data_IF_082448949063
#
_entry.id   IF_082448949063
#
_cell.length_a   1.000
_cell.length_b   1.000
_cell.length_c   1.000
_cell.angle_alpha   90.00
_cell.angle_beta   90.00
_cell.angle_gamma   90.00
#
_symmetry.space_group_name_H-M   'P 1'
#
loop_
_entity.id
_entity.type
_entity.pdbx_description
1 polymer ?
#
# COMPACT_ATOMS: atom_id res chain seq x y z
N UNK A 1 -0.56 -2.73 12.81
CA UNK A 1 0.54 -3.58 12.25
C UNK A 1 1.57 -3.90 12.98
N UNK A 2 1.58 -2.94 14.50
CA UNK A 2 2.39 -3.47 15.78
C UNK A 2 1.34 -4.76 16.42
N UNK A 3 0.43 -5.12 16.23
CA UNK A 3 -0.45 -6.18 16.36
C UNK A 3 0.56 -7.35 15.97
N UNK A 4 0.17 -7.52 15.01
CA UNK A 4 0.81 -8.51 13.97
C UNK A 4 2.20 -8.83 14.61
N UNK A 5 3.29 -8.06 14.38
CA UNK A 5 4.22 -8.06 15.02
C UNK A 5 4.60 -8.77 16.63
N UNK A 6 3.69 -8.28 17.17
CA UNK A 6 3.65 -8.91 18.89
C UNK A 6 2.92 -9.89 18.90
N UNK A 7 1.86 -10.25 17.84
CA UNK A 7 1.61 -11.77 18.12
C UNK A 7 3.00 -12.57 17.64
N UNK A 8 3.59 -12.21 16.44
CA UNK A 8 4.42 -12.95 16.25
C UNK A 8 5.25 -13.11 16.87
N UNK A 9 5.93 -12.44 18.00
CA UNK A 9 6.95 -12.48 18.89
C UNK A 9 6.63 -13.42 19.94
N UNK A 10 5.09 -13.22 20.56
CA UNK A 10 4.38 -14.08 21.39
C UNK A 10 4.15 -15.67 21.07
N UNK A 11 3.79 -15.63 19.59
CA UNK A 11 4.13 -17.37 18.87
C UNK A 11 5.23 -17.83 18.98
N UNK A 12 6.46 -16.92 18.82
CA UNK A 12 7.91 -17.38 18.32
C UNK A 12 8.30 -17.69 20.00
N UNK A 13 7.92 -16.81 20.62
CA UNK A 13 8.13 -17.70 22.35
C UNK A 13 7.47 -18.45 22.94
N UNK A 14 6.12 -19.16 22.32
CA UNK A 14 5.15 -20.21 22.32
C UNK A 14 6.20 -21.03 21.89
N UNK A 15 6.66 -20.77 20.62
CA UNK A 15 7.54 -22.31 20.10
C UNK A 15 8.89 -22.50 21.16
N UNK A 16 9.24 -21.37 21.52
CA UNK A 16 10.59 -21.38 22.33
C UNK A 16 10.32 -22.63 23.37
N UNK A 17 9.31 -22.24 23.98
CA UNK A 17 8.98 -22.72 25.53
C UNK A 17 7.42 -23.58 25.08
N UNK A 18 7.78 -24.07 23.75
CA UNK A 18 6.56 -25.10 23.43
C UNK A 18 6.35 -26.19 24.27
N UNK A 19 7.24 -27.12 25.10
CA UNK A 19 7.56 -28.35 25.75
C UNK A 19 6.41 -27.90 27.29
N UNK A 20 6.65 -26.75 28.00
CA UNK A 20 6.19 -26.71 28.97
C UNK A 20 4.68 -25.93 28.74
N UNK A 21 4.52 -25.09 27.69
CA UNK A 21 2.97 -24.83 27.25
C UNK A 21 2.18 -25.99 26.65
N UNK A 22 2.94 -27.39 26.30
CA UNK A 22 2.21 -27.99 25.28
C UNK A 22 1.45 -28.87 26.91
N UNK A 23 2.07 -29.64 28.08
CA UNK A 23 2.23 -29.71 29.33
C UNK A 23 0.66 -29.52 29.91
N UNK A 24 0.21 -28.04 29.53
CA UNK A 24 -1.19 -27.51 30.38
C UNK A 24 -2.43 -28.06 29.25
N UNK A 25 -1.85 -27.88 27.83
CA UNK A 25 -2.84 -27.95 26.48
C UNK A 25 -3.17 -29.73 26.66
N UNK A 26 -2.33 -30.39 26.65
CA UNK A 26 -2.15 -32.14 26.25
C UNK A 26 -3.52 -32.39 28.21
N UNK A 27 -2.83 -31.65 29.76
CA UNK A 27 -3.90 -32.28 30.30
C UNK A 27 -5.04 -31.90 30.12
N UNK A 28 -5.43 -30.67 29.36
CA UNK A 28 -6.83 -30.46 29.27
C UNK A 28 -7.50 -30.93 27.93
N UNK A 29 -6.87 -31.31 27.53
CA UNK A 29 -7.32 -32.80 26.42
C UNK A 29 -7.67 -33.83 26.42
N UNK A 30 -6.21 -34.19 27.65
CA UNK A 30 -7.05 -35.85 28.51
C UNK A 30 -8.31 -35.57 29.74
N UNK A 31 -8.34 -34.96 29.86
CA UNK A 31 -9.48 -34.49 30.83
C UNK A 31 -10.99 -34.23 30.03
N UNK A 32 -10.75 -34.55 28.82
CA UNK A 32 -11.91 -33.94 27.99
C UNK A 32 -11.60 -35.33 27.58
N UNK A 33 -10.89 -36.21 26.95
CA UNK A 33 -10.78 -37.57 26.60
C UNK A 33 -11.18 -38.34 27.45
N UNK A 34 -10.97 -38.43 28.88
CA UNK A 34 -11.51 -39.10 30.20
C UNK A 34 -13.09 -38.88 30.52
N UNK A 35 -13.69 -38.02 30.01
CA UNK A 35 -14.79 -37.33 29.76
C UNK A 35 -15.36 -38.48 29.03
N UNK A 36 -15.11 -38.48 27.96
CA UNK A 36 -15.65 -39.75 27.25
C UNK A 36 -15.17 -41.33 27.05
N UNK A 37 -14.68 -41.32 28.33
CA UNK A 37 -13.92 -42.69 28.78
C UNK A 37 -12.93 -43.28 27.25
N UNK A 38 -12.26 -42.49 26.66
CA UNK A 38 -11.30 -42.30 25.80
C UNK A 38 -9.90 -41.99 26.34
N UNK A 39 -8.99 -43.20 25.86
CA UNK A 39 -7.40 -43.16 26.46
C UNK A 39 -6.96 -43.03 25.22
N UNK A 40 -5.87 -42.20 25.99
CA UNK A 40 -4.70 -41.02 25.09
C UNK A 40 -3.74 -42.16 24.41
N UNK A 41 -4.03 -42.63 23.41
CA UNK A 41 -2.72 -43.58 22.88
C UNK A 41 -2.32 -43.27 21.65
N UNK A 42 -0.98 -43.57 21.06
CA UNK A 42 -0.57 -43.02 20.25
C UNK A 42 -0.91 -43.95 19.34
N UNK A 43 -0.99 -43.55 17.78
CA UNK A 43 -1.78 -43.72 16.99
C UNK A 43 -1.27 -44.90 15.99
N UNK A 44 -1.91 -45.95 15.23
CA UNK A 44 -0.79 -46.63 14.45
C UNK A 44 0.31 -46.18 13.58
N UNK A 45 1.53 -46.52 13.97
CA UNK A 45 2.61 -45.85 12.88
C UNK A 45 2.76 -47.15 12.25
N UNK A 46 3.01 -46.64 10.93
CA UNK A 46 3.49 -47.82 9.83
C UNK A 46 5.72 -47.50 10.18
N UNK A 47 6.32 -48.50 9.83
CA UNK A 47 7.82 -48.39 9.68
C UNK A 47 8.35 -47.40 8.70
N UNK A 48 7.82 -47.30 7.55
CA UNK A 48 8.42 -46.44 6.57
C UNK A 48 6.84 -45.85 6.09
N UNK A 49 7.49 -44.31 6.64
CA UNK A 49 6.10 -43.09 6.45
C UNK A 49 7.29 -42.23 5.04
N UNK A 50 6.48 -41.87 4.23
CA UNK A 50 7.40 -41.15 3.10
C UNK A 50 6.53 -40.12 3.34
N UNK A 51 5.59 -38.88 3.83
CA UNK A 51 4.68 -37.93 3.78
C UNK A 51 4.53 -36.97 5.61
N UNK A 52 4.85 -37.93 5.80
CA UNK A 52 4.64 -37.56 8.03
C UNK A 52 6.10 -37.83 8.42
N UNK A 53 6.07 -37.02 9.63
CA UNK A 53 6.93 -37.24 10.62
C UNK A 53 6.87 -38.81 10.88
N UNK A 54 8.14 -39.44 10.96
CA UNK A 54 7.60 -41.53 11.75
C UNK A 54 8.68 -40.92 13.25
N UNK A 55 7.57 -40.43 14.49
CA UNK A 55 8.27 -39.91 15.90
C UNK A 55 8.22 -41.31 16.45
N UNK A 56 9.59 -41.58 16.62
CA UNK A 56 9.13 -43.27 17.72
C UNK A 56 10.01 -42.56 19.21
N UNK A 57 8.02 -42.90 19.37
CA UNK A 57 8.23 -42.49 21.49
C UNK A 57 7.22 -43.46 21.76
N UNK A 58 7.80 -43.31 22.80
CA UNK A 58 6.61 -44.63 23.92
C UNK A 58 5.81 -43.35 24.44
N UNK A 59 5.82 -42.21 25.06
CA UNK A 59 5.06 -41.53 25.31
C UNK A 59 3.65 -40.75 24.20
N UNK A 60 2.70 -40.96 24.66
CA UNK A 60 1.95 -40.05 23.81
C UNK A 60 1.56 -38.91 23.99
N UNK A 61 1.73 -38.11 24.98
CA UNK A 61 2.26 -36.87 24.74
C UNK A 61 3.40 -35.62 23.99
N UNK A 62 4.68 -36.77 24.14
CA UNK A 62 5.86 -36.49 23.31
C UNK A 62 5.44 -36.58 22.10
N UNK A 63 4.60 -37.45 22.10
CA UNK A 63 4.62 -37.91 20.42
C UNK A 63 3.31 -37.17 19.54
N UNK A 64 2.52 -36.23 20.46
CA UNK A 64 1.79 -35.20 20.20
C UNK A 64 2.37 -33.30 19.84
N UNK A 65 2.81 -33.35 21.12
CA UNK A 65 4.34 -32.21 20.99
C UNK A 65 4.84 -32.47 19.41
N UNK A 66 4.95 -33.26 19.07
CA UNK A 66 6.42 -33.23 17.54
C UNK A 66 5.47 -33.39 16.56
N UNK A 67 4.45 -34.33 16.91
CA UNK A 67 3.47 -34.62 15.41
C UNK A 67 2.52 -33.58 14.93
N UNK A 68 2.10 -32.72 15.85
CA UNK A 68 1.03 -32.07 15.65
C UNK A 68 1.41 -30.39 16.30
N UNK A 69 1.30 -30.44 17.55
CA UNK A 69 1.58 -29.51 18.10
C UNK A 69 2.71 -28.42 17.50
N UNK A 70 4.57 -28.86 17.55
CA UNK A 70 5.26 -28.08 16.87
C UNK A 70 5.14 -27.98 15.43
N UNK A 71 4.53 -28.38 14.33
CA UNK A 71 3.92 -28.20 13.11
C UNK A 71 2.97 -27.29 12.77
N UNK A 72 1.81 -27.19 13.87
CA UNK A 72 0.95 -26.36 13.84
C UNK A 72 1.25 -24.94 13.74
N UNK A 73 2.41 -24.68 14.75
CA UNK A 73 2.81 -23.44 15.29
C UNK A 73 3.76 -23.17 14.12
N UNK A 74 4.50 -23.87 14.00
CA UNK A 74 5.50 -23.75 12.60
C UNK A 74 4.49 -22.82 11.10
N UNK A 75 3.68 -23.64 11.22
CA UNK A 75 2.70 -23.67 10.05
C UNK A 75 1.93 -22.16 10.24
N UNK A 76 1.45 -22.03 10.92
CA UNK A 76 0.56 -20.48 11.63
C UNK A 76 1.77 -19.34 11.59
N UNK A 77 2.71 -19.53 12.50
CA UNK A 77 3.88 -18.70 12.23
C UNK A 77 3.70 -18.25 10.75
N UNK A 78 4.27 -19.33 9.80
CA UNK A 78 4.59 -19.14 8.49
C UNK A 78 3.40 -18.03 7.79
N UNK A 79 1.93 -18.35 7.96
CA UNK A 79 0.83 -18.55 7.37
C UNK A 79 0.76 -16.45 7.92
N UNK A 80 1.00 -16.31 9.28
CA UNK A 80 0.98 -14.85 9.68
C UNK A 80 2.23 -14.14 9.02
N UNK A 81 3.38 -14.90 9.11
CA UNK A 81 4.28 -14.03 8.50
C UNK A 81 4.23 -13.47 6.66
N UNK A 82 3.47 -14.39 6.29
CA UNK A 82 2.90 -14.30 4.53
C UNK A 82 2.50 -13.33 3.93
N UNK A 83 0.92 -13.69 4.91
CA UNK A 83 0.29 -12.26 5.21
C UNK A 83 0.31 -11.16 5.79
N UNK A 84 1.11 -11.08 6.49
CA UNK A 84 0.94 -9.48 7.26
C UNK A 84 2.37 -8.83 7.10
N UNK A 85 3.80 -9.51 6.80
CA UNK A 85 4.74 -9.20 6.37
C UNK A 85 5.30 -8.73 5.20
N UNK A 86 5.04 -9.91 4.36
CA UNK A 86 5.04 -9.72 3.06
C UNK A 86 4.73 -8.28 2.31
N UNK A 87 3.85 -7.56 2.87
CA UNK A 87 3.57 -6.32 2.38
C UNK A 87 3.75 -5.24 3.29
N UNK A 88 4.74 -5.18 4.40
CA UNK A 88 5.21 -4.59 5.15
C UNK A 88 6.30 -3.48 3.77
N UNK A 89 7.32 -4.36 3.13
CA UNK A 89 8.09 -3.34 1.88
C UNK A 89 7.28 -2.71 1.00
N UNK A 90 6.17 -3.02 0.45
CA UNK A 90 5.35 -2.50 -0.57
C UNK A 90 4.31 -0.86 0.13
N UNK A 91 4.08 -1.54 1.46
CA UNK A 91 3.20 -0.40 2.57
C UNK A 91 4.13 0.55 2.95
N UNK A 92 5.39 0.48 2.80
CA UNK A 92 6.55 1.40 3.42
C UNK A 92 6.52 2.05 1.94
N UNK A 93 7.06 1.43 0.99
CA UNK A 93 7.22 2.54 -0.12
C UNK A 93 5.83 3.11 -0.55
N UNK A 94 4.77 2.88 -0.24
CA UNK A 94 3.03 3.64 -0.15
C UNK A 94 3.84 5.29 0.67
N UNK A 95 4.24 5.09 1.80
CA UNK A 95 4.82 6.72 2.31
C UNK A 95 5.21 7.72 1.63
N UNK A 96 6.16 7.05 0.51
CA UNK A 96 7.14 8.10 -0.02
C UNK A 96 5.62 9.24 -0.91
N UNK A 97 4.71 8.77 -1.30
CA UNK A 97 3.12 9.67 -1.71
C UNK A 97 3.08 10.61 -0.59
N UNK A 98 3.30 10.66 0.66
CA UNK A 98 3.05 11.79 1.32
C UNK A 98 4.02 12.53 1.95
N UNK A 99 5.59 11.68 2.37
CA UNK A 99 6.60 12.52 2.63
C UNK A 99 6.89 13.55 1.63
N UNK A 100 7.42 14.60 1.93
CA UNK A 100 7.80 15.91 1.31
C UNK A 100 9.45 15.28 0.86
N UNK A 101 9.97 14.35 1.75
CA UNK A 101 11.44 13.92 1.29
C UNK A 101 11.87 12.47 0.80
N UNK A 102 10.99 12.03 0.39
CA UNK A 102 10.56 10.59 -0.18
C UNK A 102 11.94 10.39 -1.28
N UNK A 103 12.22 9.70 -1.39
CA UNK A 103 13.48 8.89 -2.16
C UNK A 103 13.06 8.39 -3.65
N UNK A 104 13.26 8.58 -4.63
CA UNK A 104 12.94 8.11 -5.80
C UNK A 104 13.51 6.63 -6.03
N UNK A 105 14.21 6.15 -4.69
CA UNK A 105 14.22 4.76 -4.93
C UNK A 105 13.44 3.43 -4.17
N UNK A 106 12.27 4.44 -3.39
CA UNK A 106 11.00 3.89 -2.85
C UNK A 106 9.90 3.49 -4.27
N UNK A 107 9.91 4.34 -4.76
CA UNK A 107 8.94 4.33 -5.81
C UNK A 107 9.29 3.46 -6.78
N UNK A 108 10.54 3.28 -7.16
CA UNK A 108 10.61 2.07 -7.62
C UNK A 108 10.66 0.88 -7.73
N UNK A 109 10.91 0.30 -6.27
CA UNK A 109 10.26 -0.77 -6.00
C UNK A 109 8.91 -1.00 -5.97
N UNK A 110 7.91 0.35 -6.03
CA UNK A 110 6.75 0.41 -6.29
C UNK A 110 5.70 0.03 -7.59
N UNK A 111 7.07 0.67 -8.55
CA UNK A 111 6.97 0.69 -10.07
C UNK A 111 6.56 -0.80 -10.38
N UNK A 112 8.29 -1.32 -9.77
CA UNK A 112 8.42 -3.00 -10.07
C UNK A 112 7.42 -3.63 -10.04
N UNK A 113 6.46 -3.65 -8.78
CA UNK A 113 5.95 -4.62 -8.23
C UNK A 113 4.52 -4.34 -8.70
N UNK A 114 4.01 -2.87 -9.29
CA UNK A 114 2.99 -2.77 -9.92
C UNK A 114 3.31 -2.30 -12.01
N UNK A 115 4.39 -3.06 -12.27
CA UNK A 115 4.60 -2.56 -12.86
C UNK A 115 3.58 -3.33 -14.48
N UNK A 116 3.01 -4.60 -14.25
CA UNK A 116 1.78 -5.25 -15.01
C UNK A 116 0.27 -3.88 -15.56
N UNK A 117 0.18 -3.29 -13.86
CA UNK A 117 -0.94 -2.37 -14.15
C UNK A 117 -0.47 -1.02 -14.23
N UNK A 118 0.94 -0.91 -14.79
CA UNK A 118 1.24 0.22 -15.28
C UNK A 118 1.53 0.63 -16.35
N UNK A 119 1.65 -0.57 -17.44
CA UNK A 119 1.45 -0.96 -18.59
C UNK A 119 2.94 -0.35 -19.04
N UNK A 120 3.58 -0.31 -18.63
CA UNK A 120 5.31 0.12 -18.79
C UNK A 120 5.30 1.75 -19.13
N UNK A 121 4.83 2.54 -18.19
CA UNK A 121 4.60 4.33 -18.34
C UNK A 121 5.72 4.44 -17.70
N UNK A 122 6.88 4.76 -18.51
CA UNK A 122 7.77 5.12 -17.89
C UNK A 122 7.95 6.62 -17.70
N UNK A 123 6.89 7.19 -17.63
CA UNK A 123 6.37 8.55 -17.29
C UNK A 123 5.92 9.01 -15.86
N UNK A 124 6.35 7.99 -14.83
CA UNK A 124 5.97 7.83 -13.52
C UNK A 124 7.00 8.50 -12.98
N UNK A 125 7.74 8.65 -12.89
CA UNK A 125 9.03 9.23 -12.16
C UNK A 125 8.67 10.84 -12.40
N UNK A 126 8.03 11.55 -13.94
CA UNK A 126 8.06 12.42 -13.87
C UNK A 126 7.21 13.09 -13.34
N UNK A 127 5.69 12.13 -13.45
CA UNK A 127 4.56 12.59 -12.14
C UNK A 127 4.53 12.42 -11.28
N UNK A 128 5.75 11.76 -10.65
CA UNK A 128 6.06 11.94 -9.41
C UNK A 128 7.04 13.31 -8.65
N UNK A 129 7.80 13.60 -9.42
CA UNK A 129 7.87 14.83 -9.24
C UNK A 129 7.18 16.00 -9.44
N UNK A 130 6.08 15.56 -10.06
CA UNK A 130 5.17 17.24 -10.08
C UNK A 130 4.45 16.91 -9.10
N UNK A 131 3.80 15.87 -8.44
CA UNK A 131 3.42 15.08 -7.41
C UNK A 131 4.20 16.33 -5.84
N UNK A 132 5.50 15.64 -5.78
CA UNK A 132 5.88 15.85 -4.61
C UNK A 132 6.44 17.67 -4.77
N UNK A 133 6.08 18.43 -6.24
CA UNK A 133 6.16 19.98 -6.06
C UNK A 133 4.88 20.10 -5.70
N UNK A 134 3.69 19.04 -6.17
CA UNK A 134 2.22 19.94 -5.57
C UNK A 134 2.17 19.76 -3.94
N UNK A 135 2.90 18.65 -3.42
CA UNK A 135 2.86 18.48 -1.85
C UNK A 135 3.78 19.62 -0.91
N UNK A 136 4.85 20.01 -1.66
CA UNK A 136 4.96 21.43 -0.80
C UNK A 136 5.09 22.81 -0.57
N UNK A 137 3.75 22.44 -1.80
CA UNK A 137 2.85 23.82 -2.08
C UNK A 137 1.35 23.68 -1.26
N UNK A 138 1.17 22.79 -0.48
CA UNK A 138 -0.26 22.38 -0.20
C UNK A 138 -0.07 22.82 1.76
N UNK A 139 -0.96 23.69 1.63
CA UNK A 139 -0.71 23.97 3.81
C UNK A 139 -1.42 22.99 4.33
N UNK A 140 -2.35 21.79 3.61
CA UNK A 140 -2.77 20.86 4.70
C UNK A 140 -2.11 19.52 3.76
N UNK A 141 -1.48 19.37 4.42
CA UNK A 141 -0.55 17.35 4.27
C UNK A 141 -1.53 16.33 4.09
N UNK A 142 -1.54 15.40 3.29
CA UNK A 142 -2.47 14.07 3.66
C UNK A 142 -1.91 13.33 4.53
N UNK A 143 -2.85 12.71 5.04
CA UNK A 143 -1.94 11.70 6.35
C UNK A 143 -2.11 9.99 5.64
N UNK A 144 -2.91 9.88 4.76
CA UNK A 144 -3.17 8.77 4.44
C UNK A 144 -3.52 8.70 2.89
N UNK A 145 -3.36 7.21 1.95
CA UNK A 145 -3.45 7.04 0.62
C UNK A 145 -4.54 7.61 0.21
N UNK A 146 -5.61 7.63 0.93
CA UNK A 146 -7.21 8.32 0.81
C UNK A 146 -7.27 9.48 0.51
N UNK A 147 -6.90 10.37 1.35
CA UNK A 147 -6.72 11.51 1.74
C UNK A 147 -5.94 12.15 0.52
N UNK A 148 -4.81 11.87 -0.01
CA UNK A 148 -3.88 11.78 -1.11
C UNK A 148 -4.77 12.00 -2.43
N UNK A 149 -5.66 10.98 -2.72
CA UNK A 149 -6.21 10.56 -3.48
C UNK A 149 -7.21 11.62 -3.93
N UNK A 150 -8.05 12.14 -2.88
CA UNK A 150 -9.46 13.18 -2.76
C UNK A 150 -8.78 13.90 -2.85
N UNK A 151 -7.51 14.69 -2.53
CA UNK A 151 -6.91 16.21 -2.89
C UNK A 151 -6.89 16.06 -4.23
N UNK A 152 -6.18 14.88 -5.12
CA UNK A 152 -6.39 14.90 -6.24
C UNK A 152 -7.18 15.43 -7.17
N UNK A 153 -8.22 14.00 -6.91
CA UNK A 153 -9.73 14.30 -7.73
C UNK A 153 -10.46 15.75 -7.15
N UNK A 154 -10.30 16.36 -6.34
CA UNK A 154 -10.42 17.32 -6.39
C UNK A 154 -10.20 18.61 -7.29
N UNK A 155 -9.24 18.53 -6.98
CA UNK A 155 -8.33 19.09 -8.34
C UNK A 155 -8.50 18.79 -9.65
N UNK A 156 -8.49 17.62 -9.99
CA UNK A 156 -9.33 17.23 -11.64
C UNK A 156 -10.96 17.46 -11.69
N UNK A 157 -11.60 17.24 -10.87
CA UNK A 157 -12.94 17.83 -10.86
C UNK A 157 -13.14 19.69 -10.86
N UNK A 158 -12.30 20.12 -10.47
CA UNK A 158 -11.98 21.98 -10.81
C UNK A 158 -12.18 21.72 -12.12
N UNK A 159 -10.84 21.21 -12.70
CA UNK A 159 -10.22 21.77 -14.02
C UNK A 159 -11.93 20.94 -14.92
N UNK A 160 -12.18 19.83 -14.71
CA UNK A 160 -13.25 19.21 -15.75
C UNK A 160 -14.73 20.33 -15.55
N UNK A 161 -14.88 20.12 -14.29
CA UNK A 161 -16.03 21.55 -14.70
C UNK A 161 -16.04 22.93 -14.93
N UNK A 162 -14.08 23.69 -15.03
CA UNK A 162 -13.86 24.80 -15.38
C UNK A 162 -13.91 24.42 -17.21
N UNK A 163 -13.30 23.42 -17.29
CA UNK A 163 -13.62 23.23 -18.76
C UNK A 163 -14.97 23.12 -19.43
N UNK A 164 -15.97 22.17 -18.95
CA UNK A 164 -17.45 22.08 -19.00
C UNK A 164 -17.98 23.75 -19.30
N UNK A 165 -17.76 24.48 -18.66
CA UNK A 165 -18.30 26.20 -18.33
C UNK A 165 -17.59 26.70 -19.63
N UNK A 166 -16.30 26.32 -19.90
CA UNK A 166 -15.89 27.17 -21.09
C UNK A 166 -16.18 26.68 -22.63
N UNK A 167 -16.34 25.94 -22.71
CA UNK A 167 -16.45 24.60 -23.52
C UNK A 167 -18.14 24.00 -23.49
N UNK A 168 -19.04 25.11 -23.33
CA UNK A 168 -20.53 24.23 -23.36
C UNK A 168 -20.99 23.64 -25.14
N UNK A 169 -21.66 22.21 -24.53
CA UNK A 169 -22.14 21.63 -26.00
C UNK A 169 -22.53 22.22 -27.63
N UNK A 170 -22.97 24.12 -27.35
CA UNK A 170 -23.13 24.85 -28.39
C UNK A 170 -22.24 25.18 -28.96
N UNK A 171 -20.78 25.90 -28.26
CA UNK A 171 -20.02 26.11 -28.98
C UNK A 171 -18.76 25.02 -29.24
N UNK A 172 -19.21 24.62 -31.10
CA UNK A 172 -18.04 23.90 -31.52
C UNK A 172 -16.74 23.78 -31.97
N UNK A 173 -16.23 24.64 -31.78
CA UNK A 173 -14.92 25.15 -32.27
C UNK A 173 -14.22 26.19 -30.93
N UNK A 174 -13.15 25.45 -30.48
CA UNK A 174 -12.00 26.21 -30.07
C UNK A 174 -10.43 25.34 -29.77
N UNK A 175 -9.55 26.18 -30.35
CA UNK A 175 -8.29 25.09 -30.72
C UNK A 175 -7.98 24.64 -28.91
N UNK A 176 -7.21 23.32 -28.83
CA UNK A 176 -6.90 23.50 -27.67
C UNK A 176 -5.82 23.82 -26.55
N UNK A 177 -4.96 24.82 -27.21
CA UNK A 177 -4.14 26.19 -26.52
C UNK A 177 -4.96 26.62 -25.68
N UNK A 178 -5.73 27.18 -26.30
CA UNK A 178 -7.06 28.47 -26.31
C UNK A 178 -7.83 27.78 -25.29
N UNK A 179 -8.30 26.40 -25.45
CA UNK A 179 -9.20 25.54 -24.36
C UNK A 179 -7.94 25.38 -22.84
N UNK A 180 -7.21 25.17 -23.17
CA UNK A 180 -6.46 25.11 -21.73
C UNK A 180 -6.11 26.20 -20.82
N UNK A 181 -4.97 27.39 -21.92
CA UNK A 181 -5.26 28.38 -20.94
C UNK A 181 -6.28 29.49 -20.14
N UNK A 182 -7.45 29.31 -21.13
CA UNK A 182 -8.86 29.88 -20.58
C UNK A 182 -9.19 28.90 -19.29
N UNK A 183 -8.70 27.76 -19.25
CA UNK A 183 -9.10 27.10 -18.20
C UNK A 183 -8.21 27.38 -17.10
N UNK A 184 -6.93 27.36 -17.27
CA UNK A 184 -5.45 27.80 -16.10
C UNK A 184 -6.12 29.07 -15.87
N UNK A 185 -6.69 29.95 -15.92
CA UNK A 185 -6.98 31.68 -16.06
C UNK A 185 -8.51 31.37 -15.25
N UNK A 186 -9.26 29.97 -15.38
CA UNK A 186 -10.26 30.48 -14.77
C UNK A 186 -9.96 29.83 -13.47
N UNK A 187 -9.49 28.75 -12.96
CA UNK A 187 -8.97 28.14 -12.17
C UNK A 187 -8.23 28.98 -10.91
N UNK A 188 -7.01 29.97 -11.37
CA UNK A 188 -6.15 31.05 -10.77
C UNK A 188 -6.10 31.95 -10.66
N UNK A 189 -7.77 32.51 -10.68
CA UNK A 189 -8.57 33.59 -10.26
C UNK A 189 -7.34 34.67 -9.50
N UNK A 190 -7.25 33.72 -8.49
CA UNK A 190 -6.80 34.77 -7.54
C UNK A 190 -4.97 35.02 -7.99
N UNK A 191 -3.85 34.65 -8.99
CA UNK A 191 -2.90 35.08 -9.71
C UNK A 191 -3.09 36.70 -10.44
N UNK A 192 -2.57 37.44 -9.84
CA UNK A 192 -2.51 39.45 -10.09
C UNK A 192 -1.45 38.99 -11.39
N UNK A 193 -2.34 39.16 -12.21
CA UNK A 193 -1.51 39.60 -13.80
C UNK A 193 -1.40 41.16 -13.92
N UNK A 194 -0.41 41.13 -14.04
CA UNK A 194 0.21 42.74 -13.98
C UNK A 194 0.27 43.28 -15.07
N UNK A 195 -0.30 44.46 -15.41
CA UNK A 195 -0.26 44.80 -16.53
C UNK A 195 1.08 45.06 -17.42
N UNK A 196 2.07 45.29 -17.34
CA UNK A 196 3.32 45.13 -18.11
C UNK A 196 4.02 43.68 -18.14
N UNK A 197 3.75 42.75 -17.51
CA UNK A 197 4.12 41.58 -17.84
C UNK A 197 2.92 40.93 -19.21
N UNK A 198 2.10 41.65 -18.87
CA UNK A 198 0.81 41.54 -20.20
C UNK A 198 1.24 41.76 -21.43
N UNK A 199 1.81 43.51 -21.37
CA UNK A 199 2.60 44.34 -22.19
C UNK A 199 4.07 43.62 -23.05
N UNK A 200 4.55 42.81 -21.99
CA UNK A 200 5.68 42.24 -22.52
C UNK A 200 5.84 40.79 -23.18
N UNK A 201 5.08 40.00 -22.81
CA UNK A 201 4.63 39.00 -23.63
C UNK A 201 3.26 39.05 -24.96
N UNK A 202 2.89 40.48 -25.27
CA UNK A 202 2.00 40.64 -25.96
C UNK A 202 2.90 40.76 -27.36
N UNK A 203 4.29 41.78 -26.82
CA UNK A 203 5.56 42.37 -27.22
C UNK A 203 6.17 41.28 -28.66
N UNK A 204 6.67 40.31 -27.97
CA UNK A 204 7.20 39.14 -28.22
C UNK A 204 6.62 38.55 -29.40
N UNK A 205 5.59 38.51 -29.83
CA UNK A 205 4.46 38.54 -31.40
C UNK A 205 4.57 39.98 -31.77
N UNK A 206 4.88 39.29 -33.05
CA UNK A 206 4.45 40.46 -34.27
C UNK A 206 3.39 40.54 -34.62
N UNK A 207 2.37 41.80 -34.12
CA UNK A 207 1.03 42.21 -34.52
C UNK A 207 0.91 43.46 -35.41
N UNK A 208 0.21 43.62 -35.78
CA UNK A 208 -0.63 44.83 -36.70
C UNK A 208 -0.48 46.10 -36.38
N UNK A 209 -0.84 45.87 -34.62
CA UNK A 209 -0.36 47.25 -34.08
C UNK A 209 0.90 47.05 -32.68
N UNK A 210 1.49 48.41 -33.07
CA UNK A 210 2.75 48.39 -32.16
C UNK A 210 1.91 49.17 -30.97
N UNK A 211 2.50 48.60 -30.08
CA UNK A 211 2.24 49.14 -28.40
C UNK A 211 3.24 50.19 -27.95
N UNK A 212 2.77 51.48 -28.02
CA UNK A 212 3.15 52.71 -27.72
C UNK A 212 3.49 52.41 -25.97
N UNK A 213 4.62 52.05 -25.28
CA UNK A 213 5.48 52.43 -24.16
C UNK A 213 5.17 53.44 -23.76
#
# INVERSE_FOLDING_TARGET
MDLAHNTLIELGNYRKHAQKNFEDIFLAAKKIADKFNGIMTIPRINKRQVHRINVQTNNPEEYFHISVFIPYLDSFISQLKSRFLNHTDIKSSFHSFFDENSTKEELKKLAEFYEKDLNGNNSIIEEFQLWQRKLKNLEIKPKNSIDALNLYNASNERIFSSIKRIKKYVRNTISEKKLNGLAILNMHREVEITVDEVIEELTKKLRRLEFIL
#
